data_IF_859798331731
#
_entry.id   IF_859798331731
#
_cell.length_a   1.000
_cell.length_b   1.000
_cell.length_c   1.000
_cell.angle_alpha   90.00
_cell.angle_beta   90.00
_cell.angle_gamma   90.00
#
_symmetry.space_group_name_H-M   'P 1'
#
loop_
_entity.id
_entity.type
_entity.pdbx_description
1 polymer ?
#
# COMPACT_ATOMS: atom_id res chain seq x y z
N UNK A 1 12.25 18.51 47.69
CA UNK A 1 10.62 18.42 46.91
C UNK A 1 10.77 17.69 46.08
N UNK A 2 10.27 15.59 46.71
CA UNK A 2 10.49 14.76 46.73
C UNK A 2 9.48 14.99 44.70
N UNK A 3 9.90 14.86 43.68
CA UNK A 3 9.11 13.71 42.77
C UNK A 3 9.45 12.36 42.91
N UNK A 4 8.35 12.37 43.44
CA UNK A 4 8.09 10.44 43.99
C UNK A 4 8.83 9.54 42.56
N UNK A 5 9.25 8.32 43.06
CA UNK A 5 9.86 7.29 42.26
C UNK A 5 8.69 6.85 41.56
N UNK A 6 8.25 7.16 40.73
CA UNK A 6 6.73 6.64 40.07
C UNK A 6 7.16 5.44 39.03
N UNK A 7 7.43 4.29 39.34
CA UNK A 7 7.56 3.32 38.28
C UNK A 7 6.63 2.68 38.12
N UNK A 8 6.32 2.26 36.69
CA UNK A 8 5.27 1.96 35.76
C UNK A 8 5.58 1.00 35.05
N UNK A 9 4.85 0.00 34.55
CA UNK A 9 4.86 -1.61 33.47
C UNK A 9 5.16 -0.63 32.65
N UNK A 10 6.59 -1.10 32.06
CA UNK A 10 6.58 -0.81 30.38
C UNK A 10 5.56 -0.76 29.11
N UNK A 11 5.07 -2.38 29.20
CA UNK A 11 3.32 -2.20 28.87
C UNK A 11 2.77 -0.87 28.70
N UNK A 12 2.55 -0.36 29.77
CA UNK A 12 1.52 0.92 30.46
C UNK A 12 2.73 2.18 29.93
N UNK A 13 3.92 2.75 30.25
CA UNK A 13 4.48 3.75 29.86
C UNK A 13 4.51 3.51 28.09
N UNK A 14 4.62 2.59 27.75
CA UNK A 14 4.57 2.89 26.36
C UNK A 14 3.41 3.40 25.56
N UNK A 15 2.08 3.27 25.81
CA UNK A 15 1.29 3.49 25.84
C UNK A 15 0.79 5.21 26.20
N UNK A 16 1.32 5.49 27.39
CA UNK A 16 1.20 6.54 27.93
C UNK A 16 1.81 7.65 27.84
N UNK A 17 3.08 7.27 26.87
CA UNK A 17 4.13 8.42 26.30
C UNK A 17 3.84 8.14 25.12
N UNK A 18 3.01 7.23 23.82
CA UNK A 18 2.24 7.59 22.84
C UNK A 18 3.27 6.87 22.04
N UNK A 19 4.12 5.75 22.59
CA UNK A 19 5.30 4.82 21.77
C UNK A 19 4.17 3.93 21.13
N UNK A 20 3.06 3.90 21.43
CA UNK A 20 2.37 2.17 20.47
C UNK A 20 0.49 3.06 21.34
N UNK A 21 0.11 2.67 20.12
CA UNK A 21 -1.51 2.83 20.10
C UNK A 21 -2.03 2.37 21.36
N UNK A 22 -1.86 0.78 21.76
CA UNK A 22 -2.39 -0.23 22.74
C UNK A 22 -1.99 -1.05 23.38
N UNK A 23 -2.30 -1.13 24.91
CA UNK A 23 -1.47 -2.41 25.48
C UNK A 23 -1.46 -3.49 25.27
N UNK A 24 -1.93 -3.95 24.57
CA UNK A 24 -2.38 -5.30 23.88
C UNK A 24 -1.14 -5.00 22.86
N UNK A 25 -0.82 -4.14 21.87
CA UNK A 25 -0.20 -4.33 20.75
C UNK A 25 1.74 -3.82 21.12
N UNK A 26 1.46 -2.97 22.55
CA UNK A 26 3.04 -2.82 23.27
C UNK A 26 3.60 -4.17 24.35
N UNK A 27 2.38 -4.86 24.50
CA UNK A 27 2.66 -6.44 24.69
C UNK A 27 3.55 -7.56 24.10
N UNK A 28 3.01 -7.69 22.61
CA UNK A 28 3.42 -7.83 21.82
C UNK A 28 4.64 -8.11 21.44
N UNK A 29 4.84 -6.44 21.09
CA UNK A 29 5.86 -5.54 19.98
C UNK A 29 7.23 -6.44 21.38
N UNK A 30 6.97 -6.00 22.75
CA UNK A 30 8.05 -6.26 24.02
C UNK A 30 8.42 -7.63 23.69
N UNK A 31 7.21 -8.90 24.07
CA UNK A 31 7.56 -9.98 23.69
C UNK A 31 8.82 -10.36 22.75
N UNK A 32 7.98 -9.99 21.50
CA UNK A 32 9.56 -10.23 20.07
C UNK A 32 10.54 -9.54 20.10
N UNK A 33 10.55 -8.82 21.36
CA UNK A 33 12.32 -8.30 21.22
C UNK A 33 12.24 -6.94 20.44
N UNK A 34 11.32 -6.42 20.42
CA UNK A 34 11.13 -4.68 19.74
C UNK A 34 11.15 -3.94 19.98
N UNK A 35 11.74 -4.00 21.82
CA UNK A 35 11.91 -2.80 22.61
C UNK A 35 13.27 -2.85 23.04
N UNK A 36 13.78 -1.75 23.42
CA UNK A 36 15.08 -1.14 24.41
C UNK A 36 14.49 -0.57 25.44
N UNK A 37 15.21 -0.95 26.84
CA UNK A 37 14.90 0.06 27.71
C UNK A 37 16.40 0.50 27.99
N UNK A 38 17.26 1.80 27.77
CA UNK A 38 18.37 2.11 28.23
C UNK A 38 19.31 1.12 27.36
N UNK A 39 19.09 1.03 25.98
CA UNK A 39 19.99 0.39 24.92
C UNK A 39 20.09 -1.22 25.31
N UNK A 40 19.28 -1.70 26.10
CA UNK A 40 18.82 -2.88 26.00
C UNK A 40 17.77 -3.95 25.75
N UNK A 41 17.53 -4.66 25.24
CA UNK A 41 16.47 -5.64 24.92
C UNK A 41 15.44 -5.80 25.96
N UNK A 42 14.06 -5.56 26.11
CA UNK A 42 13.30 -6.13 26.83
C UNK A 42 12.46 -6.80 26.57
N UNK A 43 12.09 -8.02 27.27
CA UNK A 43 11.27 -9.14 26.43
C UNK A 43 9.98 -9.05 27.26
N UNK A 44 9.82 -8.25 28.64
CA UNK A 44 8.85 -8.20 29.64
C UNK A 44 8.29 -7.13 29.70
N UNK A 45 6.91 -7.17 29.53
CA UNK A 45 5.51 -5.92 29.33
C UNK A 45 5.87 -5.74 30.81
N UNK A 46 5.86 -6.83 32.05
CA UNK A 46 5.50 -6.06 33.39
C UNK A 46 6.74 -5.56 33.96
N UNK A 47 7.89 -5.05 33.19
CA UNK A 47 9.06 -4.81 33.54
C UNK A 47 8.53 -3.34 34.26
N UNK A 48 9.03 -2.90 35.78
CA UNK A 48 9.03 -1.33 35.65
C UNK A 48 10.08 -0.39 35.47
N UNK A 49 9.45 0.64 34.73
CA UNK A 49 10.04 1.59 33.89
C UNK A 49 10.10 2.75 34.80
N UNK A 50 10.86 3.83 35.30
CA UNK A 50 10.94 5.15 36.06
C UNK A 50 10.61 6.47 34.43
N UNK A 51 10.54 7.22 35.15
CA UNK A 51 9.89 8.59 34.03
C UNK A 51 11.51 8.80 33.16
N UNK A 52 12.33 8.35 33.76
CA UNK A 52 14.03 8.93 33.74
C UNK A 52 14.49 7.65 32.45
N UNK A 53 13.64 6.08 32.32
CA UNK A 53 14.00 5.30 31.51
C UNK A 53 13.98 5.85 30.47
N UNK A 54 15.20 5.94 29.33
CA UNK A 54 14.92 5.71 28.00
C UNK A 54 14.21 4.51 27.46
N UNK A 55 12.73 4.66 26.60
CA UNK A 55 12.19 3.80 25.88
C UNK A 55 11.81 3.81 24.43
N UNK A 56 12.47 2.90 23.56
CA UNK A 56 12.48 2.84 22.63
C UNK A 56 11.70 1.43 21.87
N UNK A 57 11.09 2.15 20.95
CA UNK A 57 10.23 0.84 19.86
C UNK A 57 11.36 0.58 19.13
N UNK A 58 12.06 -0.76 19.05
CA UNK A 58 13.02 -1.42 18.18
C UNK A 58 11.79 -2.07 17.23
N UNK A 59 10.85 -1.14 16.31
CA UNK A 59 10.23 -1.25 14.81
C UNK A 59 11.52 -0.19 13.95
N UNK A 60 12.61 -0.78 13.50
CA UNK A 60 12.43 -0.62 12.67
C UNK A 60 11.74 -1.27 11.50
N UNK A 61 10.17 -0.77 11.23
CA UNK A 61 9.11 -1.78 10.42
C UNK A 61 9.93 -1.48 9.07
N UNK A 62 10.66 -1.78 8.40
CA UNK A 62 11.49 -2.13 7.30
C UNK A 62 10.79 -0.96 6.22
N UNK A 63 9.39 -0.81 6.04
CA UNK A 63 8.84 -0.14 5.60
C UNK A 63 7.87 1.24 6.52
N UNK A 64 8.43 2.35 6.21
CA UNK A 64 7.05 3.51 7.33
C UNK A 64 5.81 3.39 7.76
N UNK A 65 5.17 2.34 7.00
CA UNK A 65 3.89 2.10 7.38
C UNK A 65 3.20 0.83 6.43
N UNK A 66 2.61 0.27 7.33
CA UNK A 66 2.19 -1.28 6.74
C UNK A 66 1.94 -1.10 5.26
N UNK A 67 1.39 -0.43 4.60
CA UNK A 67 0.89 -0.23 2.92
C UNK A 67 2.93 -1.15 2.60
N UNK A 68 4.08 -1.07 2.85
CA UNK A 68 4.97 -1.33 1.94
C UNK A 68 4.80 -2.55 2.08
N UNK A 69 4.49 -3.33 3.17
CA UNK A 69 4.42 -4.81 3.33
C UNK A 69 3.28 -5.58 2.33
N UNK A 70 2.08 -4.55 1.68
CA UNK A 70 0.72 -5.02 1.19
C UNK A 70 1.84 -5.06 -0.68
N UNK A 71 2.30 -4.03 -0.80
CA UNK A 71 2.93 -4.27 -2.27
C UNK A 71 4.57 -5.11 -2.23
N UNK A 72 5.05 -5.10 -1.40
CA UNK A 72 6.03 -6.27 -1.12
C UNK A 72 5.32 -7.61 -1.33
N UNK A 73 3.77 -8.26 -0.61
CA UNK A 73 3.59 -9.28 -0.86
C UNK A 73 3.06 -9.30 -2.59
N UNK A 74 2.65 -8.48 -3.10
CA UNK A 74 2.19 -8.54 -4.38
C UNK A 74 3.39 -8.72 -5.23
N UNK A 75 4.40 -8.02 -4.81
CA UNK A 75 5.90 -8.28 -5.80
C UNK A 75 6.42 -10.15 -6.10
N UNK A 76 6.55 -9.99 -4.33
CA UNK A 76 7.05 -11.44 -3.73
C UNK A 76 6.06 -12.61 -4.96
N UNK A 77 4.92 -12.26 -4.98
CA UNK A 77 3.73 -13.64 -5.85
C UNK A 77 3.60 -13.65 -7.10
N UNK A 78 3.56 -12.13 -7.63
CA UNK A 78 3.91 -12.12 -9.05
C UNK A 78 5.35 -12.44 -9.95
N UNK A 79 6.29 -12.49 -9.27
CA UNK A 79 7.30 -13.12 -9.94
C UNK A 79 7.52 -14.48 -9.37
N UNK A 80 6.54 -15.61 -9.10
CA UNK A 80 6.53 -16.60 -8.81
C UNK A 80 5.43 -17.05 -10.19
N UNK A 81 4.88 -16.76 -10.91
CA UNK A 81 3.48 -17.35 -11.98
C UNK A 81 4.30 -16.73 -13.33
N UNK A 82 5.96 -16.67 -13.65
CA UNK A 82 6.19 -16.46 -15.01
C UNK A 82 6.91 -15.75 -15.51
N UNK A 83 7.34 -15.47 -16.92
CA UNK A 83 8.18 -14.68 -17.75
C UNK A 83 8.42 -13.03 -17.70
N UNK A 84 7.37 -12.81 -16.69
CA UNK A 84 7.14 -11.39 -16.59
C UNK A 84 7.12 -10.60 -15.02
N UNK A 85 8.61 -9.91 -15.18
CA UNK A 85 9.32 -9.29 -14.55
C UNK A 85 9.36 -8.61 -14.45
N UNK A 86 8.38 -7.59 -13.32
CA UNK A 86 8.51 -5.89 -13.10
C UNK A 86 9.55 -5.67 -12.43
N UNK A 87 10.51 -5.73 -12.74
CA UNK A 87 11.56 -4.42 -12.15
C UNK A 87 11.14 -3.41 -11.39
N UNK A 88 11.82 -2.79 -10.19
CA UNK A 88 11.89 -1.84 -9.61
C UNK A 88 13.13 -0.74 -10.25
N UNK A 89 14.48 -1.88 -9.89
CA UNK A 89 15.49 -1.27 -10.31
C UNK A 89 16.09 0.00 -11.40
N UNK A 90 16.29 0.63 -11.31
CA UNK A 90 16.73 1.95 -12.04
C UNK A 90 15.95 2.19 -12.66
N UNK A 91 14.44 1.94 -12.32
CA UNK A 91 12.80 2.54 -13.16
C UNK A 91 12.31 4.28 -11.88
N UNK A 92 11.96 4.86 -13.02
CA UNK A 92 11.07 6.00 -12.86
C UNK A 92 9.95 5.84 -12.10
N UNK A 93 8.81 6.00 -10.66
CA UNK A 93 7.63 5.54 -10.24
C UNK A 93 6.88 6.91 -9.99
N UNK A 94 5.48 6.89 -9.97
CA UNK A 94 5.01 7.76 -9.68
C UNK A 94 3.77 7.03 -8.51
N UNK A 95 4.22 7.56 -7.26
CA UNK A 95 2.69 7.02 -6.42
C UNK A 95 1.79 7.59 -5.89
N UNK A 96 0.55 7.27 -6.25
CA UNK A 96 -0.57 7.98 -6.11
C UNK A 96 -1.33 7.83 -4.92
N UNK A 97 -1.28 8.31 -3.91
CA UNK A 97 -2.36 8.43 -2.69
C UNK A 97 -0.96 8.12 -1.98
N UNK A 98 0.14 8.54 -1.40
CA UNK A 98 1.36 8.17 -1.03
C UNK A 98 0.97 8.37 0.23
N UNK A 99 0.60 9.12 0.84
CA UNK A 99 0.13 9.01 2.48
C UNK A 99 1.67 9.16 3.03
N UNK A 100 1.72 8.12 4.43
CA UNK A 100 2.68 8.35 5.36
C UNK A 100 3.79 7.48 4.58
N UNK A 101 3.90 7.24 3.04
CA UNK A 101 4.79 6.94 2.88
C UNK A 101 5.27 5.59 2.20
N UNK A 102 4.24 4.28 2.72
CA UNK A 102 4.72 2.80 2.92
C UNK A 102 4.78 2.37 1.62
N UNK A 103 4.33 2.82 0.36
CA UNK A 103 4.96 2.13 -1.33
C UNK A 103 6.02 3.13 -1.69
N UNK A 104 5.93 4.35 -1.52
CA UNK A 104 7.79 4.94 -1.81
C UNK A 104 8.18 4.46 -1.44
N UNK A 105 8.46 4.34 0.40
CA UNK A 105 9.74 3.34 1.12
C UNK A 105 10.03 2.24 0.40
N UNK A 106 8.92 0.92 0.32
CA UNK A 106 9.03 0.19 -0.79
C UNK A 106 10.06 0.32 -2.22
N UNK A 107 9.47 1.21 -2.90
CA UNK A 107 9.94 1.45 -4.08
C UNK A 107 11.55 1.70 -4.05
N UNK A 108 11.65 2.43 -3.04
CA UNK A 108 13.35 3.76 -2.74
C UNK A 108 14.27 2.68 -2.37
N UNK A 109 13.60 1.57 -1.34
CA UNK A 109 14.49 0.00 -0.77
C UNK A 109 15.18 -0.42 -2.27
N UNK A 110 13.94 -0.62 -2.76
CA UNK A 110 13.58 -1.73 -4.21
C UNK A 110 14.72 -1.18 -5.40
N UNK A 111 15.32 0.10 -4.94
CA UNK A 111 16.43 0.44 -5.97
C UNK A 111 15.99 1.29 -7.03
N UNK A 112 14.32 2.00 -7.08
CA UNK A 112 13.71 2.77 -7.62
C UNK A 112 14.70 3.96 -7.88
N UNK A 113 14.75 4.31 -9.26
CA UNK A 113 15.99 6.08 -9.26
C UNK A 113 15.17 7.04 -9.27
N UNK A 114 13.92 7.19 -9.15
CA UNK A 114 13.19 8.37 -8.66
C UNK A 114 11.80 7.57 -8.61
N UNK A 115 10.94 8.40 -7.08
CA UNK A 115 10.04 8.32 -6.88
C UNK A 115 9.00 9.62 -6.73
N UNK A 116 7.92 10.17 -7.82
CA UNK A 116 7.11 10.86 -7.61
C UNK A 116 5.90 10.20 -6.28
N UNK A 117 5.94 10.85 -5.36
CA UNK A 117 5.17 10.96 -4.19
C UNK A 117 3.69 12.25 -4.21
N UNK A 118 2.78 11.42 -5.16
CA UNK A 118 1.74 12.28 -5.54
C UNK A 118 0.54 11.81 -4.22
N UNK A 119 0.07 13.30 -3.44
CA UNK A 119 -1.25 12.89 -2.51
C UNK A 119 -1.45 14.71 -2.03
N UNK A 120 -2.63 14.61 -1.68
CA UNK A 120 -3.46 15.87 -1.42
C UNK A 120 -3.03 16.62 0.09
N UNK A 121 -2.15 15.71 0.04
CA UNK A 121 -1.43 16.22 1.94
C UNK A 121 -0.31 15.36 1.55
N UNK A 122 1.05 16.40 1.20
CA UNK A 122 2.48 15.61 1.24
C UNK A 122 3.04 16.07 2.83
N UNK A 123 2.42 16.64 3.60
CA UNK A 123 2.93 16.85 4.61
C UNK A 123 3.06 15.86 5.71
N UNK A 124 2.03 14.64 5.94
CA UNK A 124 2.27 13.79 6.26
C UNK A 124 3.21 12.58 5.86
N UNK A 125 3.90 12.78 4.86
CA UNK A 125 4.74 11.62 4.15
C UNK A 125 6.11 11.90 5.23
N UNK A 126 6.67 10.54 5.53
CA UNK A 126 7.62 10.23 6.75
C UNK A 126 8.99 11.03 6.10
N UNK A 127 9.59 11.90 7.69
CA UNK A 127 10.98 12.38 7.02
C UNK A 127 11.85 12.12 6.55
N UNK A 128 11.95 11.27 6.87
CA UNK A 128 13.31 10.07 6.06
C UNK A 128 12.73 10.35 4.86
N UNK A 129 11.70 9.99 4.42
CA UNK A 129 11.57 9.98 2.58
C UNK A 129 11.44 11.15 2.01
N UNK A 130 10.90 12.05 2.82
CA UNK A 130 10.85 13.35 2.23
C UNK A 130 12.17 14.64 2.15
N UNK A 131 13.19 13.72 2.87
CA UNK A 131 15.06 14.17 2.52
C UNK A 131 15.46 13.00 1.55
N UNK A 132 15.12 12.34 1.33
CA UNK A 132 15.93 11.20 0.29
C UNK A 132 15.63 11.86 -1.19
N UNK A 133 16.87 12.45 -1.68
CA UNK A 133 16.81 13.42 -3.07
C UNK A 133 16.21 12.53 -4.16
N UNK A 134 15.94 11.43 -4.28
CA UNK A 134 15.56 10.53 -5.30
C UNK A 134 13.25 10.52 -5.02
N UNK A 135 12.93 11.40 -3.63
CA UNK A 135 11.82 11.16 -3.64
C UNK A 135 11.21 12.74 -4.47
N UNK A 136 10.29 12.97 -4.78
CA UNK A 136 9.84 14.39 -5.74
C UNK A 136 8.42 13.89 -4.88
N UNK A 137 7.91 15.77 -4.54
CA UNK A 137 6.97 15.64 -3.90
C UNK A 137 5.27 16.60 -4.66
N UNK A 138 4.69 15.42 -4.87
CA UNK A 138 3.66 16.41 -5.26
C UNK A 138 2.66 16.70 -4.92
N UNK A 139 1.87 17.88 -4.22
CA UNK A 139 0.91 17.88 -3.46
C UNK A 139 -0.41 18.07 -4.54
N UNK A 140 -1.14 16.89 -5.33
CA UNK A 140 -2.12 17.67 -5.86
C UNK A 140 -3.39 16.30 -5.95
N UNK A 141 -4.24 16.48 -6.47
CA UNK A 141 -5.51 16.00 -6.65
C UNK A 141 -5.27 14.39 -7.61
N UNK A 142 -5.48 13.03 -7.00
CA UNK A 142 -5.09 11.91 -8.52
C UNK A 142 -5.94 12.73 -9.67
N UNK A 143 -7.26 13.41 -9.36
CA UNK A 143 -8.21 13.47 -10.93
C UNK A 143 -7.54 14.55 -11.64
N UNK A 144 -6.53 15.22 -11.44
CA UNK A 144 -6.28 16.63 -11.88
C UNK A 144 -4.98 16.79 -11.94
N UNK A 145 -4.28 15.40 -11.69
CA UNK A 145 -2.69 15.21 -12.31
C UNK A 145 -2.39 14.63 -13.77
N UNK A 146 -1.42 15.29 -14.37
CA UNK A 146 -1.22 15.35 -16.00
C UNK A 146 0.47 14.92 -15.67
N UNK A 147 0.65 15.04 -17.05
CA UNK A 147 2.13 14.95 -17.25
C UNK A 147 2.91 16.07 -16.97
N UNK A 148 2.63 17.39 -16.83
CA UNK A 148 2.92 18.07 -16.95
C UNK A 148 4.07 18.60 -15.60
N UNK A 149 2.81 17.73 -14.69
CA UNK A 149 2.98 17.49 -13.01
C UNK A 149 4.78 16.88 -12.79
N UNK A 150 4.81 16.00 -13.46
CA UNK A 150 6.12 14.85 -13.30
C UNK A 150 7.09 15.98 -14.50
N UNK A 151 6.72 16.34 -15.23
CA UNK A 151 7.75 16.67 -16.48
C UNK A 151 8.24 15.40 -17.07
N UNK A 152 7.78 14.32 -16.68
CA UNK A 152 8.45 12.71 -18.01
C UNK A 152 7.25 11.69 -17.39
N UNK A 153 7.17 10.91 -18.34
CA UNK A 153 6.72 9.80 -18.43
C UNK A 153 7.46 8.47 -17.26
N UNK A 154 6.84 7.91 -16.82
CA UNK A 154 7.21 7.06 -15.88
C UNK A 154 7.18 5.32 -16.28
N UNK A 155 8.02 4.77 -15.59
CA UNK A 155 7.94 3.22 -16.00
C UNK A 155 6.95 2.38 -15.06
N UNK A 156 6.11 2.54 -14.04
CA UNK A 156 5.44 1.99 -12.57
C UNK A 156 4.70 3.67 -12.65
N UNK A 157 3.65 3.32 -12.30
CA UNK A 157 2.51 3.84 -11.39
C UNK A 157 1.66 2.88 -10.69
N UNK A 158 1.67 3.23 -8.99
CA UNK A 158 1.02 2.87 -7.97
C UNK A 158 -0.08 3.51 -7.59
N UNK A 159 -1.22 2.53 -7.05
CA UNK A 159 -2.07 3.40 -6.29
C UNK A 159 -3.02 3.10 -5.18
N UNK A 160 -2.45 4.15 -3.92
CA UNK A 160 -3.20 3.32 -2.90
C UNK A 160 -4.12 4.84 -2.65
N UNK A 161 -5.08 4.99 -3.26
CA UNK A 161 -6.20 5.73 -2.84
C UNK A 161 -7.09 5.43 -2.10
N UNK A 162 -7.91 6.53 -1.10
CA UNK A 162 -9.13 6.49 -0.65
C UNK A 162 -10.34 6.78 -0.68
N UNK A 163 -11.05 7.03 -0.81
CA UNK A 163 -12.62 7.65 -0.79
C UNK A 163 -13.20 7.91 -2.39
N UNK A 164 -11.97 7.59 -3.16
CA UNK A 164 -12.59 7.89 -4.78
C UNK A 164 -12.26 6.36 -5.70
N UNK A 165 -12.92 6.17 -6.44
CA UNK A 165 -12.57 5.07 -7.57
C UNK A 165 -11.94 4.82 -7.96
N UNK A 166 -10.97 4.18 -8.57
CA UNK A 166 -9.79 4.06 -9.18
C UNK A 166 -10.08 4.06 -10.93
N UNK A 167 -11.17 3.94 -11.11
CA UNK A 167 -11.55 4.23 -12.65
C UNK A 167 -11.89 5.56 -12.75
N UNK A 168 -12.04 6.34 -11.86
CA UNK A 168 -12.18 7.99 -12.14
C UNK A 168 -10.55 8.68 -12.55
N UNK A 169 -9.32 7.31 -12.47
CA UNK A 169 -8.34 8.27 -12.93
C UNK A 169 -7.25 7.38 -13.68
N UNK A 170 -7.98 6.15 -14.67
CA UNK A 170 -7.50 5.35 -14.99
C UNK A 170 -7.09 6.00 -16.60
N UNK A 171 -7.40 6.67 -17.00
CA UNK A 171 -6.77 7.91 -18.13
C UNK A 171 -5.58 8.97 -17.61
N UNK A 172 -5.86 9.29 -16.26
CA UNK A 172 -4.89 10.07 -16.07
C UNK A 172 -3.32 9.13 -15.67
N UNK A 173 -3.30 7.70 -15.43
CA UNK A 173 -2.64 6.97 -15.05
C UNK A 173 -2.02 6.48 -16.12
N UNK A 174 -3.18 6.22 -17.44
CA UNK A 174 -2.69 5.60 -18.79
C UNK A 174 -1.10 6.98 -19.36
N UNK A 175 -1.60 7.95 -18.75
CA UNK A 175 -1.10 9.10 -19.54
C UNK A 175 0.29 9.42 -18.93
N UNK A 176 0.64 8.98 -17.99
CA UNK A 176 1.46 9.31 -17.02
C UNK A 176 2.84 8.13 -17.04
N UNK A 177 2.42 6.48 -17.71
CA UNK A 177 2.88 5.73 -18.37
C UNK A 177 3.93 5.77 -19.58
N UNK A 178 5.16 5.33 -19.35
CA UNK A 178 5.70 5.17 -21.04
C UNK A 178 5.09 4.07 -21.60
N UNK A 179 5.25 3.93 -23.04
CA UNK A 179 4.54 2.46 -23.43
C UNK A 179 5.90 1.28 -23.28
N UNK A 180 4.45 0.02 -22.69
CA UNK A 180 4.58 -0.63 -22.14
C UNK A 180 4.82 -0.66 -20.60
N UNK A 181 4.98 0.33 -19.58
CA UNK A 181 5.07 0.95 -18.52
C UNK A 181 3.41 0.19 -17.82
N UNK A 182 3.77 0.09 -16.37
CA UNK A 182 2.87 -0.51 -15.45
C UNK A 182 2.15 0.11 -14.67
N UNK A 183 0.82 -0.33 -14.31
CA UNK A 183 -0.16 0.34 -13.26
C UNK A 183 -0.21 -0.71 -12.78
N UNK A 184 0.12 -0.37 -10.99
CA UNK A 184 -0.36 -0.94 -9.80
C UNK A 184 -1.39 -0.50 -9.29
N UNK A 185 -2.52 -1.19 -9.21
CA UNK A 185 -3.80 -0.63 -8.60
C UNK A 185 -4.32 -1.30 -7.36
N UNK A 186 -4.38 -1.10 -6.12
CA UNK A 186 -5.07 -1.12 -5.00
C UNK A 186 -6.59 -0.98 -4.89
N UNK A 187 -7.18 -2.47 -5.40
CA UNK A 187 -9.01 -1.88 -5.47
C UNK A 187 -9.03 -2.47 -3.93
N UNK A 188 -9.75 -1.26 -3.67
CA UNK A 188 -10.85 -1.05 -2.43
C UNK A 188 -11.88 -1.54 -2.75
N UNK A 189 -12.79 -2.75 -2.24
CA UNK A 189 -13.97 -2.87 -2.74
C UNK A 189 -15.28 -1.64 -2.34
N UNK A 190 -15.18 -1.65 -1.24
CA UNK A 190 -15.56 -0.59 -0.64
C UNK A 190 -15.61 0.90 -0.95
N UNK A 191 -14.89 1.55 -1.92
CA UNK A 191 -14.82 2.77 -2.64
C UNK A 191 -15.20 2.67 -4.04
N UNK A 192 -15.38 1.27 -4.18
CA UNK A 192 -15.64 1.12 -5.52
C UNK A 192 -17.37 0.74 -5.97
N UNK A 193 -18.33 0.72 -4.83
CA UNK A 193 -19.45 0.09 -4.99
C UNK A 193 -20.78 1.32 -5.26
N UNK A 194 -20.10 2.58 -4.90
CA UNK A 194 -20.69 4.00 -4.90
C UNK A 194 -21.71 3.86 -3.25
N UNK A 195 -22.20 5.07 -2.83
CA UNK A 195 -22.65 5.42 -1.86
C UNK A 195 -23.45 4.85 -0.90
N UNK A 196 -24.00 3.26 -1.60
CA UNK A 196 -24.83 2.23 -1.09
C UNK A 196 -24.05 1.57 -0.20
N UNK A 197 -23.08 1.39 -0.20
CA UNK A 197 -22.49 0.49 0.55
C UNK A 197 -21.65 0.61 1.31
N UNK A 198 -21.41 1.85 2.67
CA UNK A 198 -20.76 2.23 3.70
C UNK A 198 -20.60 1.32 4.60
N UNK A 199 -19.17 1.17 4.61
CA UNK A 199 -18.47 -0.20 5.51
C UNK A 199 -18.02 -1.16 5.19
N UNK A 200 -18.22 -2.21 5.50
CA UNK A 200 -16.65 -3.52 5.53
C UNK A 200 -17.91 -4.63 4.14
N UNK A 201 -17.24 -4.39 2.96
CA UNK A 201 -18.59 -5.50 2.10
C UNK A 201 -17.54 -6.86 2.52
N UNK A 202 -18.88 -7.96 2.97
CA UNK A 202 -19.24 -8.75 3.45
C UNK A 202 -19.78 -9.70 2.27
N UNK A 203 -19.90 -9.56 1.46
CA UNK A 203 -20.39 -10.56 -0.17
C UNK A 203 -19.23 -11.00 -1.27
N UNK A 204 -19.00 -11.85 -1.34
CA UNK A 204 -18.27 -12.36 -2.07
C UNK A 204 -18.62 -12.05 -3.56
N UNK A 205 -19.87 -12.54 -4.00
CA UNK A 205 -20.08 -11.99 -5.34
C UNK A 205 -19.88 -10.62 -5.67
N UNK A 206 -20.17 -9.91 -4.59
CA UNK A 206 -19.87 -8.05 -4.71
C UNK A 206 -18.41 -7.77 -4.88
N UNK A 207 -17.49 -8.59 -4.17
CA UNK A 207 -15.64 -8.66 -5.04
C UNK A 207 -15.46 -9.01 -6.27
N UNK A 208 -16.29 -9.61 -6.28
CA UNK A 208 -16.88 -10.54 -8.05
C UNK A 208 -17.31 -9.18 -8.52
N UNK A 209 -18.20 -9.09 -8.68
CA UNK A 209 -18.97 -7.96 -9.47
C UNK A 209 -17.52 -6.38 -9.39
N UNK A 210 -17.70 -6.28 -8.45
CA UNK A 210 -16.32 -4.97 -8.56
C UNK A 210 -14.97 -5.17 -8.89
N UNK A 211 -14.07 -6.22 -8.74
CA UNK A 211 -13.02 -6.51 -10.15
C UNK A 211 -13.75 -6.13 -11.20
N UNK A 212 -14.53 -7.21 -11.43
CA UNK A 212 -14.94 -7.00 -12.85
C UNK A 212 -15.03 -5.57 -13.60
N UNK A 213 -15.59 -5.07 -12.87
CA UNK A 213 -15.90 -3.54 -13.84
C UNK A 213 -14.94 -2.72 -13.65
N UNK A 214 -13.79 -2.76 -12.40
CA UNK A 214 -12.69 -1.97 -12.86
C UNK A 214 -11.87 -2.51 -13.45
N UNK A 215 -11.27 -3.75 -13.82
CA UNK A 215 -10.69 -4.48 -14.44
C UNK A 215 -10.79 -4.81 -15.78
N UNK A 216 -12.07 -4.63 -16.49
CA UNK A 216 -13.00 -4.15 -17.61
C UNK A 216 -12.81 -2.86 -18.00
N UNK A 217 -13.09 -1.41 -16.87
CA UNK A 217 -13.12 -0.67 -17.22
C UNK A 217 -11.58 -0.11 -17.83
N UNK A 218 -10.23 -0.94 -17.11
CA UNK A 218 -8.85 -0.13 -17.55
C UNK A 218 -8.71 -0.73 -18.35
N UNK A 219 -9.74 -2.13 -19.17
CA UNK A 219 -8.79 -2.77 -20.61
C UNK A 219 -9.50 -1.37 -21.41
N UNK A 220 -10.61 -1.12 -20.99
CA UNK A 220 -11.39 -0.37 -22.69
C UNK A 220 -10.95 1.35 -22.37
N UNK A 221 -9.83 1.63 -21.48
CA UNK A 221 -8.81 2.49 -21.36
C UNK A 221 -7.84 2.83 -22.43
N UNK A 222 -7.05 1.37 -22.40
CA UNK A 222 -5.71 0.93 -23.17
C UNK A 222 -5.07 0.29 -22.47
N UNK A 223 -5.59 -0.41 -21.37
CA UNK A 223 -4.40 -0.93 -21.00
C UNK A 223 -4.65 -2.49 -21.19
N UNK A 224 -3.40 -3.57 -21.09
CA UNK A 224 -3.58 -4.70 -20.82
C UNK A 224 -3.36 -5.10 -19.08
N UNK A 225 -4.86 -6.19 -19.15
CA UNK A 225 -4.60 -6.91 -18.21
C UNK A 225 -3.00 -7.92 -17.50
N UNK A 226 -2.32 -8.15 -16.83
CA UNK A 226 -1.46 -8.77 -16.30
C UNK A 226 -1.39 -9.81 -15.45
N UNK A 227 -1.98 -8.93 -14.39
CA UNK A 227 -2.23 -10.05 -13.11
C UNK A 227 -3.02 -9.10 -12.14
N UNK A 228 -3.82 -10.48 -11.42
CA UNK A 228 -4.54 -9.93 -9.96
C UNK A 228 -4.21 -10.90 -8.89
N UNK A 229 -4.34 -10.31 -7.61
CA UNK A 229 -3.44 -10.91 -6.71
C UNK A 229 -4.99 -9.86 -5.31
N UNK A 230 -4.66 -10.39 -4.01
CA UNK A 230 -4.82 -10.15 -2.95
C UNK A 230 -4.58 -9.43 -1.62
N UNK A 231 -4.40 -8.65 -1.05
CA UNK A 231 -3.33 -7.85 -0.36
C UNK A 231 -3.44 -8.98 1.09
N UNK A 232 -2.89 -9.75 1.81
CA UNK A 232 -2.68 -10.67 2.55
C UNK A 232 -3.13 -9.70 3.88
N UNK A 233 -2.68 -8.54 3.98
CA UNK A 233 -3.53 -7.54 5.11
C UNK A 233 -4.82 -6.78 4.69
N UNK A 234 -5.57 -7.05 5.37
CA UNK A 234 -6.88 -6.38 5.49
C UNK A 234 -6.50 -5.06 5.26
N UNK A 235 -8.07 -4.26 5.26
CA UNK A 235 -7.87 -2.67 4.71
C UNK A 235 -8.63 -2.06 5.68
N UNK A 236 -9.08 -0.96 5.86
CA UNK A 236 -9.34 -0.11 6.71
C UNK A 236 -10.81 -1.25 7.11
N UNK A 237 -11.20 -1.43 8.10
CA UNK A 237 -12.32 -1.64 8.89
C UNK A 237 -12.47 -3.31 8.75
N UNK A 238 -11.65 -3.82 8.17
CA UNK A 238 -11.48 -5.06 7.85
C UNK A 238 -11.93 -5.95 6.27
N UNK A 239 -11.71 -4.60 5.71
CA UNK A 239 -11.69 -4.80 4.00
C UNK A 239 -11.11 -5.68 3.76
N UNK A 240 -11.24 -6.55 2.75
CA UNK A 240 -9.99 -7.47 1.92
C UNK A 240 -10.30 -6.37 0.47
N UNK A 241 -8.70 -6.35 0.46
CA UNK A 241 -8.32 -5.13 -0.98
C UNK A 241 -7.50 -6.25 -1.66
N UNK A 242 -7.76 -5.79 -3.06
CA UNK A 242 -7.54 -6.50 -4.70
C UNK A 242 -6.26 -5.71 -4.90
N UNK A 243 -5.11 -6.10 -5.35
CA UNK A 243 -4.17 -5.57 -6.02
C UNK A 243 -4.50 -6.23 -8.41
N UNK A 244 -4.46 -5.14 -8.46
CA UNK A 244 -4.26 -5.55 -10.31
C UNK A 244 -3.43 -5.18 -11.13
N UNK A 245 -2.48 -5.55 -11.74
CA UNK A 245 -1.56 -5.10 -12.35
C UNK A 245 -2.39 -5.21 -13.75
N UNK A 246 -1.41 -3.85 -14.32
CA UNK A 246 -1.54 -3.44 -15.60
C UNK A 246 -0.79 -3.22 -16.49
N UNK A 247 -0.79 -3.89 -18.12
CA UNK A 247 0.39 -2.77 -18.70
C UNK A 247 -0.02 -1.91 -20.00
N UNK A 248 0.56 -0.56 -20.03
CA UNK A 248 0.04 0.44 -20.94
C UNK A 248 0.39 -0.35 -22.60
N UNK A 249 -0.82 -0.29 -22.94
CA UNK A 249 -0.52 -1.10 -24.36
C UNK A 249 0.73 -0.26 -25.48
N UNK A 250 1.08 -0.81 -26.08
CA UNK A 250 2.40 -0.48 -26.72
C UNK A 250 2.10 -0.12 -28.30
N UNK A 251 0.63 -0.65 -28.64
CA UNK A 251 -0.20 -0.32 -29.92
C UNK A 251 -1.22 -0.14 -29.06
N UNK A 252 -2.55 0.72 -29.37
CA UNK A 252 -3.73 1.21 -28.75
C UNK A 252 -4.79 -0.15 -29.11
N UNK A 253 -4.17 -0.95 -29.89
CA UNK A 253 -5.00 -2.31 -30.26
C UNK A 253 -5.75 -2.19 -28.89
N UNK A 254 -6.84 -2.67 -28.39
CA UNK A 254 -7.73 -3.80 -26.91
C UNK A 254 -7.49 -5.12 -27.36
N UNK A 255 -7.08 -5.57 -26.84
CA UNK A 255 -6.81 -7.18 -26.79
C UNK A 255 -7.97 -7.82 -26.69
N UNK A 256 -8.43 -7.92 -27.89
CA UNK A 256 -9.87 -8.78 -27.70
C UNK A 256 -10.21 -9.83 -27.54
N UNK A 257 -8.65 -10.57 -26.82
CA UNK A 257 -8.23 -12.30 -27.14
C UNK A 257 -8.49 -12.83 -25.48
N UNK A 258 -9.05 -11.32 -24.67
CA UNK A 258 -9.11 -12.13 -23.21
C UNK A 258 -10.79 -12.12 -23.44
N UNK A 259 -11.29 -13.50 -23.06
CA UNK A 259 -12.24 -13.80 -23.40
C UNK A 259 -12.94 -13.29 -21.83
N UNK A 260 -13.91 -12.75 -21.44
CA UNK A 260 -15.04 -12.47 -20.44
C UNK A 260 -14.79 -13.76 -19.71
N UNK A 261 -15.00 -14.72 -20.04
CA UNK A 261 -14.91 -16.39 -19.01
C UNK A 261 -13.68 -16.70 -18.47
N UNK A 262 -12.83 -16.09 -19.25
CA UNK A 262 -11.09 -16.56 -18.62
C UNK A 262 -11.48 -15.07 -17.57
N UNK A 263 -11.41 -13.79 -18.04
CA UNK A 263 -11.13 -13.25 -16.97
C UNK A 263 -12.04 -13.39 -15.62
N UNK A 264 -13.31 -13.89 -15.70
CA UNK A 264 -14.23 -13.72 -14.75
C UNK A 264 -13.53 -15.12 -13.64
N UNK A 265 -13.67 -16.32 -14.72
CA UNK A 265 -12.54 -17.53 -13.99
C UNK A 265 -11.34 -17.20 -12.78
N UNK A 266 -10.69 -16.04 -13.28
CA UNK A 266 -9.23 -15.81 -12.86
C UNK A 266 -9.72 -15.18 -11.89
N UNK A 267 -10.87 -13.77 -11.61
CA UNK A 267 -11.48 -13.34 -10.69
C UNK A 267 -12.11 -13.89 -9.62
N UNK A 268 -12.58 -14.80 -10.08
CA UNK A 268 -13.31 -15.84 -9.04
C UNK A 268 -12.32 -17.11 -8.21
N UNK A 269 -11.13 -17.39 -8.67
CA UNK A 269 -10.07 -18.05 -8.19
C UNK A 269 -9.76 -16.96 -6.78
N UNK A 270 -9.16 -15.87 -7.67
CA UNK A 270 -8.20 -15.09 -6.46
C UNK A 270 -9.09 -14.43 -5.33
N UNK A 271 -10.76 -14.21 -5.76
CA UNK A 271 -11.51 -13.97 -4.55
C UNK A 271 -11.71 -15.11 -3.62
N UNK A 272 -12.18 -16.64 -4.02
CA UNK A 272 -12.24 -17.39 -3.31
C UNK A 272 -10.26 -17.50 -2.48
N UNK A 273 -9.69 -17.53 -2.49
CA UNK A 273 -8.83 -17.17 -2.07
C UNK A 273 -8.24 -16.80 -0.93
N UNK A 274 -8.64 -15.18 -1.69
CA UNK A 274 -8.64 -14.41 -0.59
C UNK A 274 -9.78 -14.27 0.95
N UNK A 275 -10.85 -15.56 0.71
CA UNK A 275 -11.94 -15.71 1.11
C UNK A 275 -11.25 -17.01 2.53
N UNK A 276 -10.61 -17.69 1.90
CA UNK A 276 -10.17 -18.78 2.54
C UNK A 276 -8.85 -17.95 3.40
N UNK A 277 -8.06 -17.61 3.24
CA UNK A 277 -6.91 -17.14 3.72
C UNK A 277 -7.29 -15.98 4.73
N UNK A 278 -8.43 -15.43 4.61
CA UNK A 278 -8.62 -13.90 5.44
C UNK A 278 -10.24 -14.02 5.71
N UNK A 279 -10.51 -14.62 5.55
CA UNK A 279 -12.29 -15.43 6.36
C UNK A 279 -12.52 -15.88 7.63
#
# INVERSE_FOLDING_TARGET
MASENHKERLDVAMVKNGLIESRAKAQQIIKSGKVSVNGQICREPSKLVSPSDNIEVLETLRYVSRAGYKIEGLFKNISRIGDTEIEIRGKVICDIGSSTGGFVDFFIQNGALKVYAVDVNTEQLHPRLRSDERVKLIQKNAKELIFEDLGELVDIVSVDVSFISVRKIKRNILNLLKPGGYGIILIKPQFEVGYSHCGVIKDKSEHVRVLKEVVTDFMKEGFKFVYLDFSRMLGGNGNVEFFAVFQKNLDDSYDKNITDTFLVSKIVEVVNSAWEELG
#
